data_IF_353258816726
#
_entry.id   IF_353258816726
#
_cell.length_a   1.000
_cell.length_b   1.000
_cell.length_c   1.000
_cell.angle_alpha   90.00
_cell.angle_beta   90.00
_cell.angle_gamma   90.00
#
_symmetry.space_group_name_H-M   'P 1'
#
loop_
_entity.id
_entity.type
_entity.pdbx_description
1 polymer ?
#
# COMPACT_ATOMS: atom_id res chain seq x y z
N UNK A 1 -0.50 2.80 -6.18
CA UNK A 1 -0.08 4.50 -6.05
C UNK A 1 -0.79 4.73 -4.97
N UNK A 2 0.43 6.12 -3.74
CA UNK A 2 -0.36 6.62 -2.43
C UNK A 2 -1.53 6.98 -2.91
N UNK A 3 -2.51 6.99 -1.76
CA UNK A 3 -3.66 8.01 -1.77
C UNK A 3 -3.25 9.43 -0.93
N UNK A 4 -2.51 8.67 -0.47
CA UNK A 4 -1.94 9.39 0.97
C UNK A 4 -2.91 10.49 2.11
N UNK A 5 -3.59 11.08 1.97
CA UNK A 5 -4.38 11.95 2.52
C UNK A 5 -5.55 12.49 1.73
N UNK A 6 -5.66 12.52 0.48
CA UNK A 6 -7.10 12.43 -0.68
C UNK A 6 -6.64 11.59 -1.73
N UNK A 7 -7.92 10.59 -1.86
CA UNK A 7 -8.14 9.64 -2.65
C UNK A 7 -8.37 10.24 -3.60
N UNK A 8 -9.75 11.15 -3.50
CA UNK A 8 -10.39 12.05 -4.95
C UNK A 8 -9.56 12.76 -5.75
N UNK A 9 -8.19 13.19 -4.71
CA UNK A 9 -7.50 14.26 -5.57
C UNK A 9 -6.28 13.89 -6.05
N UNK A 10 -6.32 12.42 -5.57
CA UNK A 10 -4.91 11.34 -6.52
C UNK A 10 -5.97 10.57 -7.31
N UNK A 11 -7.05 9.69 -7.51
CA UNK A 11 -7.92 9.95 -8.80
C UNK A 11 -7.61 10.36 -9.59
N UNK A 12 -7.85 12.22 -9.30
CA UNK A 12 -8.60 13.36 -10.38
C UNK A 12 -6.74 13.14 -11.05
N UNK A 13 -5.92 13.24 -10.17
CA UNK A 13 -4.66 13.65 -10.83
C UNK A 13 -4.04 12.64 -11.72
N UNK A 14 -4.29 11.24 -11.52
CA UNK A 14 -4.04 10.04 -12.93
C UNK A 14 -4.90 10.17 -13.69
N UNK A 15 -6.25 10.29 -13.39
CA UNK A 15 -7.03 10.30 -14.75
C UNK A 15 -7.08 11.53 -15.42
N UNK A 16 -6.52 12.98 -14.96
CA UNK A 16 -6.43 14.12 -15.81
C UNK A 16 -4.87 13.04 -16.21
N UNK A 17 -4.07 12.82 -16.21
CA UNK A 17 -2.91 12.62 -16.85
C UNK A 17 -3.16 11.41 -17.93
N UNK A 18 -3.89 10.48 -18.03
CA UNK A 18 -4.20 9.89 -18.40
C UNK A 18 -5.34 10.08 -19.82
N UNK A 19 -5.78 11.00 -19.41
CA UNK A 19 -6.97 12.00 -20.35
C UNK A 19 -5.69 12.83 -21.51
N UNK A 20 -5.06 13.42 -20.84
CA UNK A 20 -3.66 14.62 -22.32
C UNK A 20 -3.46 13.12 -22.91
N UNK A 21 -3.29 11.91 -22.71
CA UNK A 21 -2.92 10.73 -23.48
C UNK A 21 -4.29 10.31 -24.39
N UNK A 22 -5.19 10.72 -24.22
CA UNK A 22 -6.23 10.41 -24.98
C UNK A 22 -6.91 9.42 -24.20
N UNK A 23 -6.52 8.28 -23.30
CA UNK A 23 -7.02 7.15 -22.75
C UNK A 23 -8.79 8.19 -21.84
N UNK A 24 -9.56 7.31 -22.02
CA UNK A 24 -10.61 7.37 -21.82
C UNK A 24 -10.76 6.79 -19.66
N UNK A 25 -11.13 7.38 -18.94
CA UNK A 25 -10.84 7.19 -17.80
C UNK A 25 -12.76 7.02 -17.44
N UNK A 26 -12.85 6.34 -16.34
CA UNK A 26 -14.27 6.34 -15.39
C UNK A 26 -14.07 7.33 -14.63
N UNK A 27 -15.14 7.88 -14.49
CA UNK A 27 -15.74 9.26 -12.89
C UNK A 27 -14.36 8.85 -11.70
N UNK A 28 -14.92 7.79 -11.75
CA UNK A 28 -14.53 7.13 -9.88
C UNK A 28 -13.62 5.80 -10.28
N UNK A 29 -12.72 5.77 -9.33
CA UNK A 29 -12.13 4.19 -9.27
C UNK A 29 -13.09 3.02 -8.67
N UNK A 30 -12.82 2.18 -9.70
CA UNK A 30 -12.82 0.87 -9.01
C UNK A 30 -12.38 0.41 -8.02
N UNK A 31 -13.72 -0.67 -7.23
CA UNK A 31 -12.91 -0.53 -5.85
C UNK A 31 -11.87 -2.02 -5.82
N UNK A 32 -12.20 -3.00 -6.70
CA UNK A 32 -11.43 -3.48 -6.55
C UNK A 32 -9.95 -3.55 -7.58
N UNK A 33 -9.70 -2.65 -7.92
CA UNK A 33 -8.52 -1.98 -8.57
C UNK A 33 -9.28 -1.78 -10.20
N UNK A 34 -8.53 -0.73 -10.78
CA UNK A 34 -9.22 0.07 -12.29
C UNK A 34 -8.54 -0.79 -13.24
N UNK A 35 -9.07 -1.20 -14.23
CA UNK A 35 -8.53 -1.42 -15.62
C UNK A 35 -9.24 -0.60 -16.62
N UNK A 36 -8.26 -0.43 -17.45
CA UNK A 36 -8.49 0.96 -18.95
C UNK A 36 -8.28 -0.24 -20.01
N UNK A 37 -9.21 -1.11 -20.58
CA UNK A 37 -8.00 -1.30 -21.83
C UNK A 37 -8.45 -0.21 -23.15
N UNK A 38 -7.31 0.43 -23.17
CA UNK A 38 -6.37 0.74 -23.52
C UNK A 38 -5.56 0.32 -24.07
N UNK A 39 -4.41 1.22 -25.62
CA UNK A 39 -3.24 0.48 -25.74
C UNK A 39 -2.46 1.81 -26.07
N UNK A 40 -1.48 1.66 -24.35
CA UNK A 40 -1.55 0.14 -23.99
C UNK A 40 -2.13 -0.20 -22.85
N UNK A 41 -2.56 -1.28 -22.28
CA UNK A 41 -3.73 -1.19 -21.46
C UNK A 41 -3.05 -1.01 -19.91
N UNK A 42 -3.79 -0.28 -19.35
CA UNK A 42 -3.75 0.50 -18.13
C UNK A 42 -4.36 -0.04 -16.97
N UNK A 43 -3.58 -0.18 -15.88
CA UNK A 43 -4.32 -0.81 -14.60
C UNK A 43 -3.88 0.43 -13.78
N UNK A 44 -4.37 0.70 -12.81
CA UNK A 44 -4.22 1.46 -11.48
C UNK A 44 -5.18 1.12 -9.77
N UNK A 45 -3.72 0.94 -9.60
CA UNK A 45 -4.51 1.13 -7.90
C UNK A 45 -4.34 2.11 -6.74
N UNK A 46 -5.04 2.40 -6.38
CA UNK A 46 -4.62 3.49 -5.10
C UNK A 46 -4.67 2.79 -3.58
N UNK A 47 -3.56 3.23 -3.14
CA UNK A 47 -2.98 2.35 -1.77
C UNK A 47 -4.51 3.24 -1.08
N UNK A 48 -4.17 2.46 0.13
CA UNK A 48 -4.15 1.04 0.28
C UNK A 48 -4.83 -0.52 -0.16
N UNK A 49 -6.12 0.75 -0.79
CA UNK A 49 -7.35 -0.51 -0.83
C UNK A 49 -8.49 0.12 -2.09
N UNK A 50 -8.02 1.29 -3.13
CA UNK A 50 -8.88 1.62 -3.64
C UNK A 50 -9.94 2.22 -2.91
N UNK A 51 -10.10 2.62 -1.92
CA UNK A 51 -11.54 3.18 -0.98
C UNK A 51 -11.58 3.88 0.17
N UNK A 52 -9.85 4.36 0.36
CA UNK A 52 -9.29 5.11 0.95
C UNK A 52 -8.27 5.27 1.09
N UNK A 53 -8.15 6.87 2.30
CA UNK A 53 -6.86 7.65 1.59
C UNK A 53 -6.00 6.09 2.52
N UNK A 54 -4.51 6.56 1.92
CA UNK A 54 -3.52 6.11 2.64
C UNK A 54 -2.29 5.80 1.92
N UNK A 55 -1.21 4.81 2.29
CA UNK A 55 0.46 4.96 1.70
C UNK A 55 0.63 3.62 1.69
N UNK A 56 1.70 3.33 0.73
CA UNK A 56 2.09 1.49 0.82
C UNK A 56 2.07 1.28 2.40
N UNK A 57 2.36 1.63 3.31
CA UNK A 57 2.68 1.55 4.48
C UNK A 57 1.51 0.83 4.94
N UNK A 58 0.03 1.30 5.52
CA UNK A 58 -0.92 1.20 5.29
C UNK A 58 -1.35 -0.22 4.37
N UNK A 59 -1.09 -0.28 3.40
CA UNK A 59 -1.37 -1.70 2.62
C UNK A 59 -0.55 -3.00 3.71
N UNK A 60 0.92 -2.61 3.85
CA UNK A 60 1.45 -3.70 4.41
C UNK A 60 1.03 -3.77 5.84
N UNK A 61 0.51 -2.94 6.81
CA UNK A 61 0.02 -3.44 8.03
C UNK A 61 -1.18 -4.23 8.01
N UNK A 62 -1.81 -4.09 7.28
CA UNK A 62 -2.85 -4.92 7.07
C UNK A 62 -2.79 -6.55 6.96
N UNK A 63 -1.48 -6.46 6.08
CA UNK A 63 -0.66 -7.89 5.36
C UNK A 63 -0.19 -8.49 6.49
N UNK A 64 0.17 -7.51 7.71
CA UNK A 64 1.13 -8.51 8.97
C UNK A 64 -0.48 -9.41 9.38
N UNK A 65 0.10 -10.88 9.94
CA UNK A 65 -0.45 -11.28 10.26
C UNK A 65 -1.33 -10.80 11.92
N UNK A 66 -2.27 -11.13 12.24
CA UNK A 66 -2.89 -10.63 13.81
C UNK A 66 -2.21 -11.10 14.93
N UNK A 67 -1.96 -12.39 14.45
CA UNK A 67 -1.16 -13.05 15.78
C UNK A 67 0.30 -13.58 15.34
N UNK A 68 1.18 -11.84 14.95
CA UNK A 68 2.42 -11.83 14.65
C UNK A 68 2.45 -11.65 16.08
N UNK A 69 3.65 -12.19 16.89
CA UNK A 69 3.96 -11.61 17.79
C UNK A 69 4.98 -10.27 18.40
N UNK A 70 5.59 -10.43 17.08
CA UNK A 70 6.93 -9.24 16.74
C UNK A 70 6.12 -7.84 16.68
N UNK A 71 5.06 -7.54 15.82
CA UNK A 71 4.47 -6.41 15.03
C UNK A 71 4.05 -5.39 16.40
N UNK A 72 3.47 -6.14 17.74
CA UNK A 72 3.34 -5.23 19.00
C UNK A 72 4.55 -4.70 19.47
N UNK A 73 5.67 -5.61 19.47
CA UNK A 73 6.88 -5.43 20.30
C UNK A 73 7.36 -4.23 19.30
N UNK A 74 7.68 -3.87 17.96
CA UNK A 74 7.80 -2.84 16.47
C UNK A 74 7.28 -1.85 16.91
N UNK A 75 6.03 -1.91 17.18
CA UNK A 75 4.91 -0.56 17.74
C UNK A 75 5.37 0.36 19.22
N UNK A 76 5.82 -0.96 20.12
CA UNK A 76 6.33 -0.28 21.34
C UNK A 76 7.39 0.46 21.46
N UNK A 77 8.54 -0.34 20.36
CA UNK A 77 9.90 0.02 20.50
C UNK A 77 9.95 1.70 19.67
N UNK A 78 8.81 2.05 18.59
CA UNK A 78 8.86 2.61 18.13
C UNK A 78 8.20 4.69 18.92
N UNK A 79 7.15 3.73 19.45
CA UNK A 79 6.28 4.56 20.33
C UNK A 79 7.02 4.56 21.73
N UNK A 80 7.81 3.88 22.19
CA UNK A 80 8.99 4.56 23.00
C UNK A 80 9.95 5.37 22.77
N UNK A 81 9.85 5.63 21.55
CA UNK A 81 11.21 6.84 21.34
C UNK A 81 10.64 8.12 21.62
N UNK A 82 11.68 8.86 22.68
CA UNK A 82 11.02 9.97 22.94
C UNK A 82 10.77 11.35 21.80
N UNK A 83 9.62 12.26 21.74
CA UNK A 83 9.60 13.12 20.63
C UNK A 83 11.06 13.79 20.28
N UNK A 84 11.82 14.45 21.24
CA UNK A 84 13.07 15.01 21.08
C UNK A 84 13.88 14.01 20.42
N UNK A 85 14.37 12.84 20.57
CA UNK A 85 15.04 11.51 20.08
C UNK A 85 14.53 10.91 18.35
N UNK A 86 13.33 11.37 18.03
CA UNK A 86 12.73 10.58 16.71
C UNK A 86 13.31 11.63 15.79
N UNK A 87 14.14 10.59 14.94
CA UNK A 87 14.59 11.50 13.77
C UNK A 87 13.77 11.23 12.79
N UNK A 88 12.08 10.81 13.00
CA UNK A 88 11.48 10.98 11.75
C UNK A 88 10.27 11.51 12.40
N UNK A 89 9.50 12.08 11.45
CA UNK A 89 8.14 12.98 11.99
C UNK A 89 7.11 12.61 12.05
N UNK A 90 5.82 12.77 13.04
CA UNK A 90 5.14 11.87 12.87
C UNK A 90 4.09 11.50 12.12
N UNK A 91 4.05 12.14 10.68
CA UNK A 91 3.50 11.37 9.74
C UNK A 91 4.13 10.26 9.04
N UNK A 92 5.46 9.80 9.57
CA UNK A 92 5.95 8.60 9.11
C UNK A 92 5.99 7.65 10.38
N UNK A 93 5.20 7.74 11.16
CA UNK A 93 5.34 6.85 12.65
C UNK A 93 4.97 5.50 12.14
N UNK A 94 4.15 5.23 10.81
CA UNK A 94 3.66 3.38 10.76
C UNK A 94 4.89 3.63 9.57
N UNK A 95 5.00 4.09 9.04
CA UNK A 95 6.10 3.64 8.15
C UNK A 95 7.89 3.26 9.16
N UNK A 96 7.67 3.62 10.15
CA UNK A 96 8.96 3.76 11.28
C UNK A 96 8.66 2.05 12.26
N UNK A 97 7.19 2.21 12.26
CA UNK A 97 7.23 1.12 12.65
C UNK A 97 7.38 -0.47 11.91
N UNK A 98 6.45 -0.22 10.56
CA UNK A 98 6.77 -1.44 10.12
C UNK A 98 8.17 -1.79 9.25
N UNK A 99 9.32 -1.00 9.53
CA UNK A 99 10.35 -0.73 9.06
C UNK A 99 11.32 -1.54 10.44
N UNK A 100 10.89 -1.59 11.76
CA UNK A 100 11.56 -1.89 13.08
C UNK A 100 10.92 -3.60 13.24
N UNK A 101 9.84 -3.94 12.01
CA UNK A 101 9.50 -5.31 12.18
C UNK A 101 10.12 -6.06 11.05
N UNK A 102 9.85 -5.30 9.78
CA UNK A 102 10.76 -6.07 8.79
C UNK A 102 12.18 -6.18 9.23
N UNK A 103 12.97 -5.44 10.03
CA UNK A 103 13.70 -5.40 10.55
C UNK A 103 14.55 -6.84 11.36
N UNK A 104 13.37 -7.55 11.89
CA UNK A 104 13.39 -9.12 12.35
C UNK A 104 13.04 -9.73 11.74
N UNK A 105 12.93 -9.67 10.41
CA UNK A 105 13.02 -11.09 9.32
C UNK A 105 14.18 -11.52 9.36
N UNK A 106 14.30 -12.45 8.95
CA UNK A 106 15.34 -13.97 8.32
C UNK A 106 16.06 -12.60 7.28
N UNK A 107 15.32 -12.27 6.24
CA UNK A 107 15.89 -11.68 5.03
C UNK A 107 15.45 -9.88 5.48
N UNK A 108 16.26 -8.80 5.99
CA UNK A 108 15.25 -7.55 6.22
C UNK A 108 15.27 -6.71 4.85
N UNK A 109 14.20 -6.79 3.99
CA UNK A 109 14.27 -6.23 2.68
C UNK A 109 13.04 -5.04 2.42
N UNK A 110 13.12 -4.25 1.55
CA UNK A 110 12.22 -2.90 1.31
C UNK A 110 11.06 -3.73 1.47
N UNK A 111 10.09 -2.86 1.59
CA UNK A 111 8.34 -3.08 1.86
C UNK A 111 7.58 -3.84 0.82
N UNK A 112 8.17 -3.21 -0.59
CA UNK A 112 7.87 -3.56 -1.89
C UNK A 112 8.47 -5.04 -2.44
N UNK A 113 9.13 -5.37 -1.48
CA UNK A 113 10.12 -6.71 -1.83
C UNK A 113 9.55 -7.59 -0.69
N UNK A 114 9.49 -7.29 0.40
CA UNK A 114 9.18 -7.87 2.04
C UNK A 114 7.95 -9.25 1.48
N UNK A 115 7.24 -8.62 0.81
CA UNK A 115 5.41 -9.51 -0.02
C UNK A 115 5.99 -10.41 -0.86
N UNK A 116 6.93 -10.92 -1.15
CA UNK A 116 7.93 -12.06 -1.66
C UNK A 116 8.36 -12.88 -0.52
N UNK A 117 8.28 -12.73 0.66
CA UNK A 117 9.29 -13.19 1.41
C UNK A 117 8.30 -14.31 2.48
N UNK A 118 7.01 -14.21 1.96
CA UNK A 118 5.91 -15.04 2.94
C UNK A 118 5.53 -14.66 4.46
N UNK A 119 5.92 -13.32 4.91
CA UNK A 119 5.93 -12.79 6.32
C UNK A 119 4.48 -12.03 6.24
N UNK A 120 4.34 -11.68 4.86
CA UNK A 120 2.72 -11.67 5.14
C UNK A 120 1.76 -12.12 4.82
N UNK A 121 0.13 -12.08 5.56
CA UNK A 121 -0.53 -13.14 5.00
C UNK A 121 -1.19 -12.44 3.70
N UNK A 122 -0.90 -13.09 2.73
CA UNK A 122 -1.39 -13.12 1.52
C UNK A 122 -2.33 -13.93 0.99
N UNK A 123 -3.39 -14.22 1.66
CA UNK A 123 -5.11 -15.15 1.75
C UNK A 123 -5.83 -14.29 2.53
N UNK A 124 -5.40 -12.96 3.13
CA UNK A 124 -6.05 -12.03 3.21
C UNK A 124 -7.19 -11.25 2.00
N UNK A 125 -9.17 -11.09 2.37
CA UNK A 125 -9.52 -10.27 1.32
C UNK A 125 -8.41 -8.98 0.56
N UNK A 126 -7.66 -8.21 1.21
CA UNK A 126 -6.92 -6.87 0.94
C UNK A 126 -6.19 -8.23 -0.58
N UNK A 127 -5.76 -8.72 -0.05
CA UNK A 127 -3.84 -9.42 -0.77
C UNK A 127 -4.68 -10.51 -1.96
N UNK A 128 -5.84 -10.97 -1.50
CA UNK A 128 -6.76 -11.53 -2.58
C UNK A 128 -7.28 -10.51 -3.86
N UNK A 129 -7.87 -9.61 -3.53
CA UNK A 129 -8.06 -8.53 -3.95
C UNK A 129 -7.12 -7.83 -4.97
N UNK A 130 -6.31 -7.32 -4.61
CA UNK A 130 -4.86 -7.24 -5.37
C UNK A 130 -4.42 -7.99 -5.91
N UNK A 131 -4.50 -8.98 -5.68
CA UNK A 131 -3.51 -10.44 -6.29
C UNK A 131 -4.77 -10.80 -7.85
N UNK A 132 -6.15 -10.72 -7.32
CA UNK A 132 -6.79 -10.55 -8.67
C UNK A 132 -6.90 -9.84 -9.83
N UNK A 133 -6.95 -8.39 -9.33
CA UNK A 133 -6.86 -7.65 -10.25
C UNK A 133 -5.05 -7.74 -10.97
N UNK A 134 -3.96 -7.94 -10.02
CA UNK A 134 -2.87 -7.98 -11.19
C UNK A 134 -3.02 -9.30 -12.30
N UNK A 135 -3.70 -10.32 -11.98
CA UNK A 135 -3.85 -11.42 -12.64
C UNK A 135 -4.57 -10.90 -13.43
N UNK A 136 -5.69 -10.00 -13.58
CA UNK A 136 -7.09 -9.42 -14.65
C UNK A 136 -6.08 -8.51 -15.58
N UNK A 137 -5.14 -7.52 -14.89
CA UNK A 137 -4.30 -6.84 -15.55
C UNK A 137 -3.45 -7.13 -16.51
N UNK A 138 -2.13 -8.38 -16.50
CA UNK A 138 -1.54 -8.86 -17.01
C UNK A 138 -1.71 -10.35 -17.47
N UNK A 139 -2.67 -11.25 -17.22
CA UNK A 139 -3.16 -12.31 -17.53
C UNK A 139 -4.36 -12.43 -18.59
#
# INVERSE_FOLDING_TARGET
MDANDDLDARWNAVANRLQEESIEVPNSPELTGTIIDSNPRVGIWLMPNNTSPGELENFVSEMIPDDDPVWPLSEDYIDGIPEKARKFTEKKILRAKIHAWLATREDPRQMGVAIRAQDLRVDGPLSTTFANWLRELFE
#
